data_IF_276094062014
#
_entry.id   IF_276094062014
#
_cell.length_a   1.000
_cell.length_b   1.000
_cell.length_c   1.000
_cell.angle_alpha   90.00
_cell.angle_beta   90.00
_cell.angle_gamma   90.00
#
_symmetry.space_group_name_H-M   'P 1'
#
loop_
_entity.id
_entity.type
_entity.pdbx_description
1 polymer ?
#
# COMPACT_ATOMS: atom_id res chain seq x y z
N UNK A 1 -12.84 -2.57 51.58
CA UNK A 1 -11.97 -2.17 50.34
C UNK A 1 -13.05 -1.64 49.14
N UNK A 2 -12.89 -0.32 48.73
CA UNK A 2 -14.35 0.02 47.96
C UNK A 2 -14.27 -0.27 46.82
N UNK A 3 -15.10 -1.10 46.11
CA UNK A 3 -15.56 -1.45 45.25
C UNK A 3 -15.02 0.10 43.34
N UNK A 4 -15.09 1.42 44.22
CA UNK A 4 -15.18 2.32 43.10
C UNK A 4 -13.33 2.44 43.05
N UNK A 5 -12.48 1.72 44.23
CA UNK A 5 -11.20 1.82 43.93
C UNK A 5 -10.49 1.04 42.58
N UNK A 6 -11.35 0.00 42.50
CA UNK A 6 -10.59 -0.94 41.53
C UNK A 6 -11.54 -0.65 40.58
N UNK A 7 -12.41 0.20 39.75
CA UNK A 7 -12.64 0.32 38.30
C UNK A 7 -11.69 1.73 38.01
N UNK A 8 -11.43 2.50 38.81
CA UNK A 8 -10.07 3.62 38.89
C UNK A 8 -9.16 3.11 38.27
N UNK A 9 -8.47 2.19 38.93
CA UNK A 9 -7.50 1.35 38.99
C UNK A 9 -7.59 0.71 37.53
N UNK A 10 -8.24 0.04 37.30
CA UNK A 10 -8.70 -0.27 35.74
C UNK A 10 -9.01 0.34 34.66
N UNK A 11 -9.57 2.00 34.63
CA UNK A 11 -9.23 2.62 33.86
C UNK A 11 -8.20 3.31 33.61
N UNK A 12 -7.34 3.50 34.74
CA UNK A 12 -6.25 4.14 34.32
C UNK A 12 -5.13 3.19 33.33
N UNK A 13 -5.27 1.42 33.63
CA UNK A 13 -4.02 0.86 33.15
C UNK A 13 -4.77 0.63 31.05
N UNK A 14 -5.78 1.46 30.94
CA UNK A 14 -6.86 1.43 29.43
C UNK A 14 -5.91 3.03 28.80
N UNK A 15 -5.68 3.93 29.79
CA UNK A 15 -4.82 5.04 29.08
C UNK A 15 -3.53 4.81 28.54
N UNK A 16 -4.05 4.51 27.46
CA UNK A 16 -2.66 4.19 26.10
C UNK A 16 -2.57 5.98 26.25
N UNK A 17 -1.18 5.96 27.04
CA UNK A 17 0.11 6.93 27.10
C UNK A 17 -0.27 8.42 26.10
N UNK A 18 -0.97 8.97 26.74
CA UNK A 18 -1.73 10.31 25.78
C UNK A 18 -0.48 11.24 25.92
N UNK A 19 0.90 10.95 25.64
CA UNK A 19 1.94 11.90 25.95
C UNK A 19 2.85 12.35 24.25
N UNK A 20 2.01 11.79 23.04
CA UNK A 20 2.34 11.60 21.69
C UNK A 20 3.53 13.16 21.69
N UNK A 21 2.27 14.28 21.61
CA UNK A 21 3.39 15.53 21.54
C UNK A 21 4.55 15.85 21.96
N UNK A 22 4.58 14.76 23.17
CA UNK A 22 5.82 15.21 23.86
C UNK A 22 6.83 14.14 23.34
N UNK A 23 6.63 13.83 22.90
CA UNK A 23 7.61 12.49 22.70
C UNK A 23 8.67 12.77 21.75
N UNK A 24 8.31 13.58 20.34
CA UNK A 24 9.16 14.18 19.17
C UNK A 24 9.97 15.42 19.56
N UNK A 25 9.77 15.72 20.43
CA UNK A 25 11.00 17.01 20.48
C UNK A 25 12.00 15.96 21.71
N UNK A 26 12.03 14.94 22.01
CA UNK A 26 13.63 14.29 23.21
C UNK A 26 13.84 13.33 22.23
N UNK A 27 15.17 13.46 21.67
CA UNK A 27 15.85 12.15 20.73
C UNK A 27 15.80 11.08 21.51
N UNK A 28 15.48 10.61 23.06
CA UNK A 28 16.08 9.84 23.47
C UNK A 28 14.58 9.14 23.70
N UNK A 29 13.08 9.36 23.76
CA UNK A 29 12.67 8.72 23.32
C UNK A 29 11.90 7.87 22.09
N UNK A 30 12.67 8.28 21.22
CA UNK A 30 12.66 7.47 19.64
C UNK A 30 13.23 6.19 19.76
N UNK A 31 13.41 5.47 20.89
CA UNK A 31 13.76 4.12 21.05
C UNK A 31 12.58 3.11 20.49
N UNK A 32 11.44 4.55 21.78
CA UNK A 32 10.00 3.36 21.76
C UNK A 32 9.33 3.86 19.90
N UNK A 33 9.94 3.51 19.03
CA UNK A 33 8.95 3.63 18.10
C UNK A 33 9.01 2.49 17.00
N UNK A 34 10.33 2.28 17.37
CA UNK A 34 11.24 0.76 16.05
C UNK A 34 10.21 -0.22 17.05
N UNK A 35 9.54 -1.22 16.39
CA UNK A 35 9.08 -3.25 16.66
C UNK A 35 9.72 -3.68 15.58
N UNK A 36 10.37 -4.65 15.94
CA UNK A 36 11.18 -5.58 15.13
C UNK A 36 10.53 -7.10 14.97
N UNK A 37 9.88 -7.34 13.89
CA UNK A 37 9.44 -8.21 13.37
C UNK A 37 10.44 -9.92 13.76
N UNK A 38 11.71 -9.73 13.74
CA UNK A 38 13.16 -10.77 14.14
C UNK A 38 13.67 -10.52 15.21
N UNK A 39 13.73 -11.86 16.12
CA UNK A 39 14.61 -11.62 17.45
C UNK A 39 15.87 -11.32 17.44
N UNK A 40 16.37 -9.72 16.74
CA UNK A 40 17.64 -9.77 16.63
C UNK A 40 18.69 -8.42 17.50
N UNK A 41 19.50 -8.83 17.98
CA UNK A 41 19.98 -7.90 19.76
C UNK A 41 21.43 -7.65 18.78
N UNK A 42 22.22 -6.27 18.50
CA UNK A 42 21.19 -5.35 19.03
C UNK A 42 20.32 -4.81 18.08
N UNK A 43 18.97 -4.04 18.67
CA UNK A 43 18.30 -3.53 17.88
C UNK A 43 18.70 -2.06 17.20
N UNK A 44 18.24 -2.03 15.89
CA UNK A 44 18.75 -0.65 15.14
C UNK A 44 17.79 0.39 15.25
N UNK A 45 18.13 1.87 15.86
CA UNK A 45 16.71 2.29 16.68
C UNK A 45 16.41 3.22 15.72
N UNK A 46 16.90 3.63 14.57
CA UNK A 46 16.07 4.37 13.33
C UNK A 46 15.00 3.81 13.10
N UNK A 47 13.72 4.42 13.02
CA UNK A 47 12.59 3.62 12.31
C UNK A 47 12.83 4.54 11.04
N UNK A 48 11.90 3.77 9.82
CA UNK A 48 11.96 4.10 8.66
C UNK A 48 10.94 5.06 8.51
N UNK A 49 10.77 6.33 7.72
CA UNK A 49 9.52 6.85 7.82
C UNK A 49 9.17 6.79 6.08
N UNK A 50 10.19 7.08 4.85
CA UNK A 50 9.90 6.54 3.57
C UNK A 50 10.57 5.39 3.55
N UNK A 51 9.95 4.97 2.19
CA UNK A 51 10.92 4.27 1.03
C UNK A 51 12.53 5.79 0.56
N UNK A 52 13.26 5.11 0.43
CA UNK A 52 14.49 5.79 -0.11
C UNK A 52 13.69 5.85 -1.67
N UNK A 53 14.12 7.18 -1.99
CA UNK A 53 13.37 7.01 -3.70
C UNK A 53 14.76 6.54 -4.29
N UNK A 54 14.40 5.79 -4.81
CA UNK A 54 14.37 4.86 -6.30
C UNK A 54 14.95 6.12 -7.07
N UNK A 55 16.29 5.40 -7.30
CA UNK A 55 16.80 6.21 -8.52
C UNK A 55 15.84 5.89 -9.87
N UNK A 56 15.19 6.65 -10.14
CA UNK A 56 14.17 6.99 -11.22
C UNK A 56 14.37 5.51 -12.57
N UNK A 57 15.36 4.85 -12.55
CA UNK A 57 16.10 4.06 -13.18
C UNK A 57 14.73 2.85 -13.29
N UNK A 58 14.56 2.60 -14.02
CA UNK A 58 13.79 1.19 -14.71
C UNK A 58 13.41 0.21 -14.00
N UNK A 59 12.33 0.58 -13.21
CA UNK A 59 11.20 -0.62 -13.03
C UNK A 59 9.82 0.01 -13.76
N UNK A 60 9.70 -0.85 -14.90
CA UNK A 60 8.42 -0.99 -15.77
C UNK A 60 7.79 -1.43 -15.16
N UNK A 61 7.07 -1.37 -14.11
CA UNK A 61 5.85 -2.00 -13.44
C UNK A 61 4.64 -1.74 -14.19
N UNK A 62 4.24 -0.85 -14.83
CA UNK A 62 3.38 -0.45 -15.54
C UNK A 62 2.21 0.96 -14.90
N UNK A 63 1.86 0.98 -15.01
CA UNK A 63 1.07 2.63 -14.56
C UNK A 63 -0.24 1.98 -13.62
N UNK A 64 -0.14 1.84 -12.21
CA UNK A 64 -1.70 1.62 -11.37
C UNK A 64 -2.29 2.67 -11.99
N UNK A 65 -2.52 3.62 -12.97
CA UNK A 65 -4.05 4.05 -13.28
C UNK A 65 -4.79 2.87 -14.32
N UNK A 66 -4.12 2.15 -14.45
CA UNK A 66 -4.98 1.53 -15.50
C UNK A 66 -5.82 0.18 -14.51
N UNK A 67 -6.02 0.37 -13.73
CA UNK A 67 -6.80 -0.35 -12.45
C UNK A 67 -8.15 0.33 -12.33
N UNK A 68 -9.09 -1.03 -13.08
CA UNK A 68 -11.01 -0.50 -12.89
C UNK A 68 -11.18 0.83 -13.86
N UNK A 69 -10.34 1.08 -14.79
CA UNK A 69 -11.12 1.82 -16.12
C UNK A 69 -11.95 1.15 -16.35
N UNK A 70 -13.42 2.09 -16.99
CA UNK A 70 -14.41 1.64 -17.86
C UNK A 70 -13.24 1.25 -19.21
N UNK A 71 -14.49 0.23 -19.35
CA UNK A 71 -14.83 -0.32 -21.18
C UNK A 71 -14.83 0.76 -21.70
N UNK A 72 -13.77 1.42 -22.65
CA UNK A 72 -14.16 2.04 -23.43
C UNK A 72 -13.63 1.99 -25.30
N UNK A 73 -14.01 2.29 -26.38
CA UNK A 73 -13.73 2.20 -27.34
C UNK A 73 -12.41 1.41 -27.68
N UNK A 74 -11.53 2.45 -27.24
CA UNK A 74 -9.99 2.75 -27.18
C UNK A 74 -9.33 0.87 -26.91
N UNK A 75 -10.22 0.55 -25.98
CA UNK A 75 -9.84 -1.25 -25.98
C UNK A 75 -10.10 -1.94 -26.98
N UNK A 76 -11.72 -1.72 -27.31
CA UNK A 76 -11.64 -2.71 -28.75
C UNK A 76 -10.90 -2.34 -29.73
N UNK A 77 -10.06 -1.04 -30.06
CA UNK A 77 -9.64 -1.05 -30.92
C UNK A 77 -8.05 -1.66 -30.68
N UNK A 78 -7.47 -1.26 -29.76
CA UNK A 78 -6.16 -1.95 -29.18
C UNK A 78 -6.19 -3.12 -29.39
N UNK A 79 -7.31 -4.12 -29.54
CA UNK A 79 -7.53 -5.62 -28.93
C UNK A 79 -7.44 -6.04 -30.62
N UNK A 80 -8.52 -5.31 -31.40
CA UNK A 80 -8.34 -5.48 -33.05
C UNK A 80 -6.60 -5.47 -33.64
N UNK A 81 -6.32 -4.54 -33.25
CA UNK A 81 -4.86 -3.90 -33.77
C UNK A 81 -3.97 -5.94 -33.14
N UNK A 82 -3.74 -6.07 -32.27
CA UNK A 82 -3.27 -6.77 -31.52
C UNK A 82 -3.20 -8.52 -31.88
N UNK A 83 -4.74 -8.87 -32.18
CA UNK A 83 -5.78 -9.81 -32.58
C UNK A 83 -4.67 -9.91 -34.64
N UNK A 84 -4.82 -8.72 -34.95
CA UNK A 84 -4.19 -9.04 -36.57
C UNK A 84 -2.33 -9.08 -36.43
N UNK A 85 -1.57 -8.32 -35.74
CA UNK A 85 -0.30 -8.51 -35.64
C UNK A 85 -0.23 -10.28 -35.76
N UNK A 86 -0.81 -10.76 -34.65
CA UNK A 86 -1.13 -12.17 -34.22
C UNK A 86 -1.11 -13.16 -34.92
N UNK A 87 -1.70 -12.54 -36.43
CA UNK A 87 -2.40 -13.12 -37.47
C UNK A 87 -4.11 -13.96 -37.08
N UNK A 88 -4.46 -13.40 -36.24
CA UNK A 88 -5.76 -13.46 -35.72
C UNK A 88 -6.76 -12.79 -37.06
N UNK A 89 -6.16 -11.84 -37.70
CA UNK A 89 -7.24 -11.23 -38.21
C UNK A 89 -8.59 -11.22 -38.99
N UNK A 90 -8.39 -12.67 -38.96
CA UNK A 90 -10.06 -13.33 -39.81
C UNK A 90 -10.99 -13.31 -38.46
N UNK A 91 -10.53 -13.38 -37.23
CA UNK A 91 -11.71 -13.10 -36.47
C UNK A 91 -12.08 -11.93 -36.04
N UNK A 92 -11.64 -10.96 -36.19
CA UNK A 92 -11.65 -9.61 -35.84
C UNK A 92 -12.63 -9.50 -37.81
N UNK A 93 -12.42 -10.14 -38.50
CA UNK A 93 -12.99 -9.73 -39.70
C UNK A 93 -14.64 -10.45 -40.22
N UNK A 94 -14.45 -11.63 -38.69
CA UNK A 94 -16.03 -12.50 -38.68
C UNK A 94 -16.34 -11.73 -37.46
N UNK A 95 -15.91 -11.19 -36.75
CA UNK A 95 -16.89 -10.36 -35.66
C UNK A 95 -17.35 -9.18 -35.97
N UNK A 96 -16.79 -8.60 -36.46
CA UNK A 96 -17.84 -7.18 -37.53
C UNK A 96 -18.49 -7.15 -38.38
N UNK A 97 -18.18 -8.52 -38.98
CA UNK A 97 -19.26 -8.41 -40.28
C UNK A 97 -20.41 -9.57 -39.85
N UNK A 98 -20.42 -10.19 -38.99
CA UNK A 98 -21.00 -11.59 -38.66
C UNK A 98 -21.64 -11.88 -36.91
N UNK A 99 -21.08 -10.85 -36.51
CA UNK A 99 -21.98 -10.63 -34.69
C UNK A 99 -23.48 -9.40 -35.33
N UNK A 100 -24.31 -10.16 -34.59
CA UNK A 100 -25.34 -8.82 -34.57
C UNK A 100 -26.08 -8.80 -33.10
#
# INVERSE_FOLDING_TARGET
MDPTNLLILIVAKRTFSQNSLISSVNPDRNHSLRVMSTPTWPVPYYQRLMRHPVQAGDIDKGTLSHIAQPATDLHAILAKEHLKQEGLGYVVEAVENHAD
#
